data_IF_665181221406
#
_entry.id   IF_665181221406
#
_cell.length_a   1.000
_cell.length_b   1.000
_cell.length_c   1.000
_cell.angle_alpha   90.00
_cell.angle_beta   90.00
_cell.angle_gamma   90.00
#
_symmetry.space_group_name_H-M   'P 1'
#
loop_
_entity.id
_entity.type
_entity.pdbx_description
1 polymer ?
#
# COMPACT_ATOMS: atom_id res chain seq x y z
N UNK A 1 6.65 -16.67 6.71
CA UNK A 1 6.00 -17.74 5.74
C UNK A 1 7.21 -19.06 5.47
N UNK A 2 7.19 -20.18 5.25
CA UNK A 2 8.31 -20.79 5.24
C UNK A 2 8.41 -21.31 3.94
N UNK A 3 9.55 -22.18 3.37
CA UNK A 3 9.51 -22.62 2.13
C UNK A 3 8.29 -23.59 1.17
N UNK A 4 8.20 -24.70 2.68
CA UNK A 4 7.21 -25.84 2.65
C UNK A 4 5.55 -24.80 2.00
N UNK A 5 5.14 -23.81 2.92
CA UNK A 5 3.76 -23.11 3.24
C UNK A 5 3.61 -22.28 2.11
N UNK A 6 4.96 -22.19 1.16
CA UNK A 6 5.07 -21.15 -0.51
C UNK A 6 4.90 -22.91 -1.32
N UNK A 7 5.13 -23.51 -1.03
CA UNK A 7 5.10 -24.84 -2.35
C UNK A 7 3.43 -25.34 -2.47
N UNK A 8 2.85 -25.65 -0.63
CA UNK A 8 1.97 -25.65 -0.99
C UNK A 8 0.87 -24.74 -1.64
N UNK A 9 1.03 -23.59 -1.23
CA UNK A 9 0.01 -21.84 -1.80
C UNK A 9 0.08 -22.20 -3.53
N UNK A 10 1.03 -22.80 -4.05
CA UNK A 10 1.62 -22.63 -5.39
C UNK A 10 1.13 -23.77 -6.43
N UNK A 11 0.96 -24.94 -5.74
CA UNK A 11 0.08 -26.42 -6.42
C UNK A 11 -0.15 -25.97 -7.58
N UNK A 12 -1.57 -25.32 -7.74
CA UNK A 12 -2.39 -25.46 -8.58
C UNK A 12 -2.07 -23.85 -9.70
N UNK A 13 -0.95 -23.21 -9.38
CA UNK A 13 -0.83 -21.78 -9.34
C UNK A 13 0.18 -21.92 -10.56
N UNK A 14 -0.33 -20.80 -12.03
CA UNK A 14 0.32 -20.75 -13.18
C UNK A 14 1.58 -19.32 -12.94
N UNK A 15 1.43 -18.56 -11.76
CA UNK A 15 2.21 -17.44 -11.93
C UNK A 15 3.89 -17.29 -11.78
N UNK A 16 4.57 -16.84 -12.03
CA UNK A 16 5.70 -16.86 -12.05
C UNK A 16 6.32 -17.03 -10.37
N UNK A 17 7.27 -18.15 -10.62
CA UNK A 17 8.44 -18.10 -9.50
C UNK A 17 8.91 -16.84 -9.02
N UNK A 18 9.53 -16.37 -9.30
CA UNK A 18 10.69 -14.88 -9.32
C UNK A 18 10.05 -13.82 -9.67
N UNK A 19 10.20 -12.80 -8.84
CA UNK A 19 9.95 -11.30 -9.58
C UNK A 19 10.32 -10.78 -10.66
N UNK A 20 11.43 -11.07 -10.94
CA UNK A 20 12.43 -10.33 -12.23
C UNK A 20 11.89 -11.73 -13.45
N UNK A 21 10.81 -12.91 -13.37
CA UNK A 21 9.94 -13.29 -14.11
C UNK A 21 8.50 -12.93 -14.33
N UNK A 22 8.37 -12.04 -13.63
CA UNK A 22 6.70 -11.85 -13.66
C UNK A 22 6.47 -10.73 -13.67
N UNK A 23 6.14 -10.60 -15.26
CA UNK A 23 6.13 -9.37 -16.33
C UNK A 23 4.31 -9.44 -16.22
N UNK A 24 3.33 -10.33 -15.72
CA UNK A 24 1.79 -10.32 -15.32
C UNK A 24 1.48 -9.03 -14.85
N UNK A 25 2.47 -8.46 -13.94
CA UNK A 25 1.87 -7.37 -13.12
C UNK A 25 1.91 -6.26 -13.85
N UNK A 26 3.30 -6.00 -14.21
CA UNK A 26 3.84 -4.91 -15.58
C UNK A 26 2.51 -4.55 -16.51
N UNK A 27 2.75 -5.75 -17.43
CA UNK A 27 1.35 -6.12 -18.37
C UNK A 27 -0.21 -5.22 -17.77
N UNK A 28 -0.20 -5.80 -16.99
CA UNK A 28 -1.27 -5.46 -15.99
C UNK A 28 -1.57 -3.77 -15.82
N UNK A 29 -0.38 -3.51 -15.49
CA UNK A 29 -0.51 -1.75 -14.81
C UNK A 29 0.24 -1.15 -16.50
N UNK A 30 -0.06 -1.84 -17.76
CA UNK A 30 0.27 -0.88 -18.66
C UNK A 30 -0.53 0.24 -18.81
N UNK A 31 -0.05 1.37 -19.16
CA UNK A 31 -1.12 2.35 -19.23
C UNK A 31 -1.49 3.43 -18.07
N UNK A 32 -0.90 2.70 -16.64
CA UNK A 32 -1.25 3.07 -15.41
C UNK A 32 0.10 3.91 -14.83
N UNK A 33 -0.39 5.42 -14.66
CA UNK A 33 0.81 6.46 -14.12
C UNK A 33 0.74 6.28 -12.64
N UNK A 34 -0.42 5.78 -11.67
CA UNK A 34 -0.77 6.64 -10.43
C UNK A 34 -0.72 5.49 -9.57
N UNK A 35 0.06 4.98 -8.79
CA UNK A 35 0.33 4.20 -7.73
C UNK A 35 -0.23 4.32 -6.55
N UNK A 36 -0.99 3.94 -5.47
CA UNK A 36 -1.06 4.22 -4.27
C UNK A 36 -1.18 2.99 -3.49
N UNK A 37 -0.45 2.65 -2.60
CA UNK A 37 0.35 1.32 -1.61
C UNK A 37 0.83 2.05 -0.01
N UNK A 38 1.00 1.05 0.70
CA UNK A 38 1.39 0.72 2.24
C UNK A 38 2.35 0.66 1.73
N UNK A 39 3.79 2.11 2.39
CA UNK A 39 4.90 1.71 2.57
C UNK A 39 5.36 1.50 1.21
N UNK A 40 5.24 2.23 -0.13
CA UNK A 40 5.47 2.19 -1.67
C UNK A 40 6.95 1.72 -1.84
N UNK A 41 7.41 2.86 -0.84
CA UNK A 41 9.10 2.59 -1.57
C UNK A 41 9.37 1.71 -1.09
N UNK A 42 8.99 0.35 -0.40
CA UNK A 42 9.63 -0.96 -0.66
C UNK A 42 9.19 -1.89 -1.47
N UNK A 43 7.76 -1.64 -1.88
CA UNK A 43 7.26 -2.52 -3.14
C UNK A 43 7.97 -2.00 -4.33
N UNK A 44 7.74 -0.95 -4.65
CA UNK A 44 8.71 -0.13 -5.77
C UNK A 44 9.76 -0.60 -6.19
N UNK A 45 10.44 -0.95 -5.19
CA UNK A 45 12.31 -1.68 -5.53
C UNK A 45 12.39 -3.05 -6.29
N UNK A 46 10.75 -3.98 -6.54
CA UNK A 46 10.42 -4.98 -6.85
C UNK A 46 10.38 -4.58 -8.48
N UNK A 47 9.67 -3.36 -8.88
CA UNK A 47 8.76 -3.32 -9.81
C UNK A 47 9.79 -2.70 -10.94
N UNK A 48 9.36 -3.26 -12.23
CA UNK A 48 10.30 -2.29 -13.73
C UNK A 48 9.33 -1.34 -14.11
N UNK A 49 8.79 -0.48 -13.63
CA UNK A 49 7.93 0.74 -14.03
C UNK A 49 8.49 2.06 -14.28
N UNK A 50 9.28 2.31 -14.80
CA UNK A 50 10.05 3.57 -15.51
C UNK A 50 9.50 5.10 -14.84
N UNK A 51 8.38 4.69 -15.06
CA UNK A 51 7.23 6.15 -14.13
C UNK A 51 5.98 5.93 -13.76
N UNK A 52 6.54 6.11 -12.13
CA UNK A 52 5.29 5.65 -11.16
C UNK A 52 4.94 6.96 -10.16
N UNK A 53 3.98 7.56 -10.63
CA UNK A 53 3.55 8.87 -9.51
C UNK A 53 3.40 7.88 -8.58
N UNK A 54 3.34 8.21 -7.26
CA UNK A 54 3.62 7.17 -6.02
C UNK A 54 2.83 7.88 -4.66
N UNK A 55 1.78 7.52 -4.26
CA UNK A 55 1.84 7.79 -3.06
C UNK A 55 1.44 7.17 -1.81
N UNK A 56 2.41 7.57 -0.83
CA UNK A 56 2.29 6.17 0.02
C UNK A 56 1.20 6.63 1.61
N UNK A 57 0.20 5.81 1.88
CA UNK A 57 -0.63 6.12 2.37
C UNK A 57 -0.09 5.72 4.21
N UNK A 58 1.26 5.12 3.94
CA UNK A 58 1.82 5.30 5.14
C UNK A 58 2.34 6.78 6.08
N UNK A 59 2.96 7.15 5.24
CA UNK A 59 3.65 8.26 5.11
C UNK A 59 2.97 9.33 5.35
N UNK A 60 2.08 9.85 4.37
CA UNK A 60 0.95 10.68 4.77
C UNK A 60 0.10 10.66 6.14
N UNK A 61 0.26 9.44 6.74
CA UNK A 61 -0.39 9.23 7.69
C UNK A 61 0.24 9.67 9.09
N UNK A 62 1.86 10.04 9.13
CA UNK A 62 2.74 9.99 10.21
C UNK A 62 1.61 10.90 11.64
N UNK A 63 2.01 11.87 10.43
CA UNK A 63 1.55 13.14 10.99
C UNK A 63 -0.34 13.53 11.69
N UNK A 64 -1.00 12.10 11.49
CA UNK A 64 -2.34 12.28 11.21
C UNK A 64 -2.61 11.55 12.77
N UNK A 65 -2.39 10.04 12.30
CA UNK A 65 -2.00 9.11 13.68
C UNK A 65 -1.57 9.34 14.60
N UNK A 66 -0.22 10.07 14.20
CA UNK A 66 0.76 10.82 15.54
C UNK A 66 1.35 9.65 16.89
N UNK A 67 1.81 8.69 16.31
CA UNK A 67 1.96 7.40 17.69
C UNK A 67 3.30 7.93 17.72
N UNK A 68 3.26 7.73 19.04
CA UNK A 68 5.17 8.42 19.39
C UNK A 68 5.98 7.08 18.91
N UNK A 69 7.29 7.63 18.72
CA UNK A 69 7.95 7.11 18.04
C UNK A 69 9.72 7.12 18.67
N UNK A 70 10.85 6.97 18.67
CA UNK A 70 11.48 7.30 19.10
C UNK A 70 12.09 8.60 19.18
N UNK A 71 12.86 9.59 20.21
CA UNK A 71 13.53 10.90 20.03
C UNK A 71 12.52 11.94 19.57
N UNK A 72 11.10 11.61 20.27
CA UNK A 72 10.38 12.89 19.93
C UNK A 72 9.68 12.88 18.82
N UNK A 73 10.19 12.11 17.74
CA UNK A 73 9.38 12.02 16.52
C UNK A 73 8.30 10.94 16.04
N UNK A 74 7.13 11.05 15.59
CA UNK A 74 6.39 10.12 15.52
C UNK A 74 6.64 9.02 14.71
N UNK A 75 6.57 7.85 14.71
CA UNK A 75 6.94 6.29 13.81
C UNK A 75 5.70 6.66 12.62
N UNK A 76 6.15 5.74 11.78
CA UNK A 76 5.15 5.19 10.31
C UNK A 76 4.51 4.00 11.45
N UNK A 77 2.96 4.44 11.32
CA UNK A 77 1.53 3.87 11.54
C UNK A 77 1.92 2.44 11.10
N UNK A 78 1.53 1.12 11.40
CA UNK A 78 1.48 -0.28 10.97
C UNK A 78 -0.17 0.27 10.08
N UNK A 79 -0.11 -0.67 8.92
CA UNK A 79 -1.50 -0.78 8.25
C UNK A 79 -2.81 -0.92 9.19
N UNK A 80 -2.36 -1.96 10.05
CA UNK A 80 -4.02 -1.69 11.38
C UNK A 80 -3.91 -0.90 12.00
N UNK A 81 -2.89 0.01 12.52
CA UNK A 81 -2.89 1.49 13.24
C UNK A 81 -3.93 2.46 12.46
N UNK A 82 -3.45 2.41 11.01
CA UNK A 82 -4.04 3.59 10.10
C UNK A 82 -5.27 2.80 9.99
N UNK A 83 -5.81 1.91 9.51
CA UNK A 83 -7.23 1.20 9.53
C UNK A 83 -8.13 2.01 10.61
N UNK A 84 -7.49 1.35 11.90
CA UNK A 84 -8.52 1.93 13.05
C UNK A 84 -8.31 3.27 13.41
N UNK A 85 -7.77 4.04 13.31
CA UNK A 85 -7.45 5.54 12.66
C UNK A 85 -8.58 5.77 12.60
N UNK A 86 -8.77 5.11 10.65
CA UNK A 86 -10.14 5.97 10.06
C UNK A 86 -11.75 5.11 10.12
N UNK A 87 -11.26 4.39 11.60
CA UNK A 87 -12.77 3.58 11.79
C UNK A 87 -13.13 2.18 10.90
N UNK A 88 -12.05 1.95 10.35
CA UNK A 88 -12.26 0.62 9.44
C UNK A 88 -11.58 -0.85 10.06
N UNK A 89 -13.07 -1.33 10.33
CA UNK A 89 -12.96 -2.63 11.51
C UNK A 89 -11.61 -3.60 10.18
N UNK A 90 -10.84 -4.71 10.93
CA UNK A 90 -9.71 -5.17 10.80
C UNK A 90 -9.79 -6.25 11.13
N UNK A 91 -9.84 -6.93 10.56
CA UNK A 91 -9.76 -8.55 10.82
C UNK A 91 -8.35 -9.15 10.77
N UNK A 92 -7.68 -9.45 12.21
CA UNK A 92 -6.33 -9.74 12.33
C UNK A 92 -5.79 -10.97 11.75
N UNK A 93 -7.02 -12.18 11.80
CA UNK A 93 -6.70 -13.04 10.76
C UNK A 93 -6.19 -13.03 9.79
N UNK A 94 -7.05 -12.22 8.98
CA UNK A 94 -6.66 -11.89 7.49
C UNK A 94 -5.08 -10.76 7.33
N UNK A 95 -4.76 -10.51 8.21
CA UNK A 95 -3.48 -9.77 8.06
C UNK A 95 -2.43 -10.48 7.49
N UNK A 96 -1.45 -9.77 6.50
CA UNK A 96 -0.45 -10.12 5.92
C UNK A 96 -0.78 -11.55 5.01
N UNK A 97 -2.06 -11.15 4.44
CA UNK A 97 -2.27 -11.74 3.00
C UNK A 97 -2.26 -10.63 1.91
N UNK A 98 -1.41 -10.47 0.98
CA UNK A 98 -1.35 -9.42 0.45
C UNK A 98 -2.66 -8.65 -0.46
N UNK A 99 -3.96 -9.48 -0.44
CA UNK A 99 -4.72 -9.59 -0.85
C UNK A 99 -5.86 -8.27 -0.20
N UNK A 100 -5.55 -8.82 0.98
CA UNK A 100 -6.73 -8.07 2.38
C UNK A 100 -5.77 -6.69 2.54
N UNK A 101 -4.40 -7.24 2.53
CA UNK A 101 -3.69 -5.68 3.29
C UNK A 101 -3.98 -4.59 1.80
N UNK A 102 -3.69 -4.99 0.35
CA UNK A 102 -4.27 -4.19 -0.62
C UNK A 102 -5.35 -3.31 -0.16
N UNK A 103 -6.61 -4.36 0.07
CA UNK A 103 -7.98 -4.23 0.27
C UNK A 103 -7.50 -3.12 1.48
N UNK A 104 -7.21 -3.17 2.65
CA UNK A 104 -7.04 -2.32 3.89
C UNK A 104 -6.10 -0.81 3.15
N UNK A 105 -5.27 -0.96 2.28
CA UNK A 105 -4.78 0.66 2.14
C UNK A 105 -5.77 0.97 1.13
N UNK A 106 -6.23 0.36 0.07
CA UNK A 106 -7.59 1.25 -0.63
C UNK A 106 -8.56 1.58 0.18
N UNK A 107 -8.71 0.95 1.62
CA UNK A 107 -10.41 1.76 2.23
C UNK A 107 -9.42 3.13 2.75
N UNK A 108 -7.97 3.02 3.74
CA UNK A 108 -7.78 3.63 4.10
C UNK A 108 -7.99 5.27 2.84
N UNK A 109 -7.40 5.13 1.67
CA UNK A 109 -7.32 5.90 1.03
C UNK A 109 -8.42 6.54 0.37
N UNK A 110 -9.54 5.81 0.79
CA UNK A 110 -10.33 6.45 0.07
C UNK A 110 -11.21 6.78 1.57
N UNK A 111 -10.58 6.69 2.88
CA UNK A 111 -11.24 7.94 3.85
C UNK A 111 -10.46 8.68 3.62
N UNK A 112 -9.02 9.04 3.30
CA UNK A 112 -8.80 10.20 3.14
C UNK A 112 -8.82 10.99 1.77
N UNK A 113 -9.68 10.36 1.02
CA UNK A 113 -10.31 10.98 -0.13
C UNK A 113 -11.41 12.31 0.52
N UNK A 114 -12.03 11.57 1.58
CA UNK A 114 -13.19 11.66 2.17
C UNK A 114 -13.18 13.27 3.00
N UNK A 115 -12.19 13.30 3.40
CA UNK A 115 -11.56 14.14 4.71
C UNK A 115 -10.56 15.17 4.03
N UNK A 116 -11.42 16.34 4.18
CA UNK A 116 -11.18 17.38 3.65
C UNK A 116 -9.66 18.22 4.00
N UNK A 117 -8.91 17.26 5.31
CA UNK A 117 -8.20 17.84 5.73
C UNK A 117 -6.77 16.95 4.28
N UNK A 118 -6.93 16.16 3.74
CA UNK A 118 -6.05 15.80 2.75
C UNK A 118 -5.97 16.09 1.43
N UNK A 119 -6.94 17.35 1.38
CA UNK A 119 -7.55 17.32 -0.15
C UNK A 119 -6.19 17.83 -1.09
N UNK A 120 -5.21 19.06 -0.29
CA UNK A 120 -3.77 19.01 -1.12
C UNK A 120 -3.40 18.47 -2.10
N UNK A 121 -2.70 17.39 -1.23
CA UNK A 121 -1.69 16.67 -1.48
C UNK A 121 -2.44 15.60 -2.67
N UNK A 122 -3.40 15.16 -1.94
CA UNK A 122 -4.10 13.78 -3.26
C UNK A 122 -4.22 14.78 -4.26
N UNK A 123 -4.30 16.17 -4.07
CA UNK A 123 -5.03 16.52 -5.59
C UNK A 123 -3.65 17.26 -6.64
N UNK A 124 -2.62 17.25 -6.04
CA UNK A 124 -1.24 17.32 -6.34
C UNK A 124 -0.75 16.21 -7.03
N UNK A 125 -0.87 14.97 -6.12
CA UNK A 125 -0.82 13.65 -6.71
C UNK A 125 -1.91 13.28 -7.86
N UNK A 126 -3.21 13.78 -7.82
CA UNK A 126 -3.86 13.29 -9.00
C UNK A 126 -3.85 14.59 -10.04
N UNK A 127 -2.76 15.16 -10.00
CA UNK A 127 -2.67 16.17 -11.53
C UNK A 127 -4.41 17.43 -11.62
N UNK A 128 -5.17 17.50 -10.24
CA UNK A 128 -6.09 18.34 -10.79
C UNK A 128 -5.53 19.41 -10.11
N UNK A 129 -5.45 20.37 -11.52
CA UNK A 129 -5.11 22.16 -11.18
C UNK A 129 -5.79 22.73 -10.28
N UNK A 130 -5.63 23.58 -9.25
CA UNK A 130 -6.68 24.76 -8.95
C UNK A 130 -6.69 25.86 -9.48
#
# INVERSE_FOLDING_TARGET
>A
MTDENISILRKDRNYSKYFDEDYDFEDFCSGITHFVAYNISFDSQFLNIPYMRKFCTMNENVNNVKIEGKYGKYKWPKLNETAKFYGIEVDEFCTHRSDYDTYLCKEIFVRMLKDNNYNKKILEFLNIEK
#
